data_IF_661594961124
#
_entry.id   IF_661594961124
#
_cell.length_a   1.000
_cell.length_b   1.000
_cell.length_c   1.000
_cell.angle_alpha   90.00
_cell.angle_beta   90.00
_cell.angle_gamma   90.00
#
_symmetry.space_group_name_H-M   'P 1'
#
loop_
_entity.id
_entity.type
_entity.pdbx_description
1 polymer ?
#
# COMPACT_ATOMS: atom_id res chain seq x y z
N UNK A 1 18.72 11.82 -3.53
CA UNK A 1 18.27 12.67 -2.25
C UNK A 1 17.68 12.53 -1.14
N UNK A 2 18.09 12.76 0.00
CA UNK A 2 18.45 11.55 1.02
C UNK A 2 16.47 12.07 1.68
N UNK A 3 16.29 11.22 2.63
CA UNK A 3 14.54 10.53 2.60
C UNK A 3 14.07 12.07 3.90
N UNK A 4 15.69 12.53 4.60
CA UNK A 4 15.71 13.24 5.40
C UNK A 4 15.31 14.64 5.69
N UNK A 5 14.66 15.37 4.31
CA UNK A 5 14.74 16.50 4.33
C UNK A 5 13.13 16.65 3.64
N UNK A 6 12.27 16.00 3.81
CA UNK A 6 10.88 15.99 3.35
C UNK A 6 10.31 15.49 4.88
N UNK A 7 10.95 15.16 6.15
CA UNK A 7 10.55 15.18 7.20
C UNK A 7 10.41 16.13 8.58
N UNK A 8 11.38 16.89 8.56
CA UNK A 8 11.79 17.86 9.32
C UNK A 8 11.42 18.95 10.00
N UNK A 9 10.42 19.60 9.10
CA UNK A 9 10.13 21.03 9.14
C UNK A 9 8.78 20.71 8.77
N UNK A 10 8.13 19.28 8.69
CA UNK A 10 6.71 19.88 8.15
C UNK A 10 5.98 18.26 8.20
N UNK A 11 5.33 18.08 9.86
CA UNK A 11 4.69 17.33 10.83
C UNK A 11 3.72 16.69 9.26
N UNK A 12 4.42 15.64 8.33
CA UNK A 12 2.95 15.17 7.57
C UNK A 12 3.60 13.23 7.40
N UNK A 13 4.60 13.24 8.45
CA UNK A 13 4.35 11.78 9.03
C UNK A 13 3.42 11.42 10.35
N UNK A 14 3.02 12.61 11.00
CA UNK A 14 2.53 11.95 12.37
C UNK A 14 0.61 12.83 12.53
N UNK A 15 -0.05 12.67 11.15
CA UNK A 15 -1.06 13.23 10.85
C UNK A 15 -2.22 12.65 11.78
N UNK A 16 -2.16 11.17 11.54
CA UNK A 16 -3.23 10.79 12.22
C UNK A 16 -2.79 9.38 13.33
N UNK A 17 -2.21 9.45 14.14
CA UNK A 17 -1.22 9.28 14.81
C UNK A 17 -1.45 10.09 15.92
N UNK A 18 -1.89 9.12 17.28
CA UNK A 18 -2.49 10.23 18.36
C UNK A 18 -1.26 11.34 19.17
N UNK A 19 -1.45 12.00 19.55
CA UNK A 19 -0.73 13.42 19.95
C UNK A 19 0.29 12.42 21.74
N UNK A 20 -0.36 11.99 22.37
CA UNK A 20 0.56 11.12 23.44
C UNK A 20 1.39 9.95 22.77
N UNK A 21 1.64 9.58 21.36
CA UNK A 21 2.28 9.16 20.41
C UNK A 21 3.47 9.87 19.62
N UNK A 22 3.21 11.03 19.69
CA UNK A 22 4.23 12.18 19.35
C UNK A 22 3.70 12.99 18.03
N UNK A 23 2.13 12.12 17.39
CA UNK A 23 1.31 12.44 16.45
C UNK A 23 0.71 13.77 16.26
N UNK A 24 -0.15 14.24 15.18
CA UNK A 24 -0.98 15.04 15.55
C UNK A 24 -2.49 14.82 15.62
N UNK A 25 -2.89 13.61 15.94
CA UNK A 25 -4.50 13.29 16.24
C UNK A 25 -5.53 13.54 15.28
N UNK A 26 -5.00 14.06 14.17
CA UNK A 26 -6.03 13.68 12.79
C UNK A 26 -6.66 12.86 12.71
N UNK A 27 -7.97 13.05 12.02
CA UNK A 27 -8.59 11.72 11.39
C UNK A 27 -7.56 11.22 10.22
N UNK A 28 -8.20 10.20 9.81
CA UNK A 28 -7.72 9.27 8.49
C UNK A 28 -7.72 10.22 7.02
N UNK A 29 -9.17 10.73 7.52
CA UNK A 29 -9.30 11.69 6.18
C UNK A 29 -8.70 13.07 5.79
N UNK A 30 -7.78 13.51 7.07
CA UNK A 30 -6.35 14.61 6.65
C UNK A 30 -5.40 13.81 6.11
N UNK A 31 -5.47 12.85 7.13
CA UNK A 31 -3.86 12.17 6.58
C UNK A 31 -3.98 11.55 5.13
N UNK A 32 -5.22 11.09 4.25
CA UNK A 32 -5.43 10.50 2.99
C UNK A 32 -5.26 12.28 2.10
N UNK A 33 -6.23 12.89 2.66
CA UNK A 33 -6.00 14.40 1.69
C UNK A 33 -4.11 14.80 1.69
N UNK A 34 -3.90 14.89 2.69
CA UNK A 34 -2.16 15.18 2.87
C UNK A 34 -1.16 14.32 1.62
N UNK A 35 -1.62 12.82 2.08
CA UNK A 35 -0.91 11.67 1.00
C UNK A 35 -1.38 11.90 -0.41
N UNK A 36 -2.43 12.54 -1.00
CA UNK A 36 -3.35 12.66 -2.23
C UNK A 36 -2.21 13.68 -2.60
N UNK A 37 -1.82 14.92 -1.76
CA UNK A 37 -0.62 16.11 -2.41
C UNK A 37 0.29 15.30 -2.64
N UNK A 38 1.13 14.63 -1.96
CA UNK A 38 2.48 13.94 -1.46
C UNK A 38 2.72 13.12 -2.77
N UNK A 39 1.12 12.12 -3.28
CA UNK A 39 1.41 11.29 -4.10
C UNK A 39 1.37 11.64 -5.49
N UNK A 40 1.15 13.23 -5.91
CA UNK A 40 0.42 14.09 -7.26
C UNK A 40 1.84 14.26 -7.50
N UNK A 41 2.74 14.54 -6.46
CA UNK A 41 4.64 14.64 -6.90
C UNK A 41 5.39 13.33 -7.52
N UNK A 42 5.24 12.85 -6.94
CA UNK A 42 5.32 11.26 -7.14
C UNK A 42 5.03 9.63 -6.47
N UNK A 43 5.34 8.57 -6.59
CA UNK A 43 4.72 7.63 -5.71
C UNK A 43 6.13 7.26 -4.55
N UNK A 44 7.58 7.63 -4.83
CA UNK A 44 8.10 7.93 -4.11
C UNK A 44 8.45 8.71 -3.47
N UNK A 45 8.19 9.33 -3.32
CA UNK A 45 7.69 11.01 -2.61
C UNK A 45 6.31 10.65 -1.48
N UNK A 46 5.31 10.05 -2.20
CA UNK A 46 4.28 9.56 -1.16
C UNK A 46 4.48 8.84 -0.41
N UNK A 47 5.10 7.68 -0.79
CA UNK A 47 5.44 6.54 -0.01
C UNK A 47 5.93 6.28 1.49
N UNK A 48 6.65 7.13 1.66
CA UNK A 48 7.24 7.15 3.35
C UNK A 48 5.57 8.00 4.39
N UNK A 49 5.09 8.88 3.25
CA UNK A 49 3.94 9.46 3.81
C UNK A 49 2.84 8.51 3.98
N UNK A 50 2.62 7.58 3.05
CA UNK A 50 1.58 6.44 2.89
C UNK A 50 2.20 5.15 3.76
N UNK A 51 3.38 5.12 4.34
CA UNK A 51 3.56 3.66 5.51
C UNK A 51 3.85 4.29 6.27
N UNK A 52 3.72 6.08 6.92
CA UNK A 52 3.65 6.52 8.24
C UNK A 52 2.19 6.81 8.39
N UNK A 53 1.08 6.72 7.62
CA UNK A 53 -0.32 7.47 8.10
C UNK A 53 -1.19 6.15 7.51
N UNK A 54 -0.73 5.32 6.46
CA UNK A 54 -2.22 4.23 6.11
C UNK A 54 -1.10 2.89 6.09
N UNK A 55 -0.14 2.70 6.36
CA UNK A 55 0.60 1.44 5.82
C UNK A 55 0.67 0.44 7.36
N UNK A 56 1.92 -0.35 7.76
CA UNK A 56 2.25 -0.86 8.66
C UNK A 56 2.26 -0.53 9.98
N UNK A 57 2.73 1.15 9.76
CA UNK A 57 2.66 2.04 11.27
C UNK A 57 1.62 1.74 12.07
N UNK A 58 0.45 1.20 11.39
CA UNK A 58 -1.11 1.12 12.09
C UNK A 58 -1.21 -0.11 12.61
N UNK A 59 -0.33 -0.89 12.35
CA UNK A 59 0.00 -2.61 12.97
C UNK A 59 0.50 -2.18 14.30
N UNK A 60 1.50 -1.31 14.25
CA UNK A 60 2.60 -1.27 15.71
C UNK A 60 1.38 0.01 16.79
N UNK A 61 0.40 0.87 15.61
CA UNK A 61 -0.22 1.31 16.75
C UNK A 61 -1.57 0.55 17.21
N UNK A 62 -1.70 -0.14 16.83
CA UNK A 62 -2.75 -0.59 17.44
C UNK A 62 -2.33 -2.11 18.18
N UNK A 63 -1.69 -2.71 17.90
CA UNK A 63 -1.09 -3.75 18.59
C UNK A 63 0.29 -4.04 19.12
N UNK A 64 1.44 -3.05 18.81
CA UNK A 64 1.96 -2.78 19.59
C UNK A 64 2.13 -3.01 21.03
N UNK A 65 3.05 -3.28 21.74
CA UNK A 65 3.23 -3.45 22.97
C UNK A 65 3.35 -1.51 23.47
N UNK A 66 2.98 -1.32 24.59
CA UNK A 66 3.57 -0.01 25.08
C UNK A 66 4.95 0.74 24.87
N UNK A 67 5.87 -0.61 25.30
CA UNK A 67 7.14 -0.31 25.33
C UNK A 67 7.86 0.11 23.58
N UNK A 68 6.76 -1.06 22.74
CA UNK A 68 7.51 -0.69 21.24
C UNK A 68 6.62 0.40 20.86
N UNK A 69 5.50 1.10 20.61
CA UNK A 69 4.59 2.26 20.78
C UNK A 69 5.66 3.48 21.24
N UNK A 70 6.17 3.70 21.94
CA UNK A 70 7.38 4.15 22.81
C UNK A 70 8.41 4.83 22.30
N UNK A 71 9.12 3.65 21.60
CA UNK A 71 10.06 3.43 20.93
C UNK A 71 9.81 3.67 19.18
N UNK A 72 8.76 3.06 18.84
CA UNK A 72 8.95 3.34 17.39
C UNK A 72 7.76 4.77 16.88
N UNK A 73 6.49 5.21 17.62
CA UNK A 73 5.64 5.89 16.78
C UNK A 73 5.98 7.34 16.77
N UNK A 74 6.81 7.82 17.96
CA UNK A 74 7.41 9.21 17.90
C UNK A 74 8.71 9.40 17.11
N UNK A 75 9.50 8.22 16.38
CA UNK A 75 10.60 8.36 15.86
C UNK A 75 10.18 8.29 14.19
N UNK A 76 9.01 7.89 14.08
CA UNK A 76 8.08 7.99 13.09
C UNK A 76 7.48 9.21 12.10
N UNK A 77 6.71 9.42 13.55
CA UNK A 77 6.37 11.45 13.39
C UNK A 77 7.37 12.38 13.28
N UNK A 78 8.78 12.01 13.47
CA UNK A 78 9.73 13.18 13.67
C UNK A 78 10.56 12.77 12.33
N UNK A 79 9.64 11.43 11.28
CA UNK A 79 10.48 11.43 10.08
C UNK A 79 11.88 10.65 10.47
N UNK A 80 11.89 10.03 11.35
CA UNK A 80 13.92 9.51 12.03
C UNK A 80 14.08 8.05 11.47
N UNK A 81 12.73 7.62 11.52
CA UNK A 81 12.65 6.00 10.48
C UNK A 81 11.36 5.61 10.10
N UNK A 82 11.56 5.26 9.10
CA UNK A 82 10.24 4.20 8.58
C UNK A 82 10.57 2.40 8.51
N UNK A 83 9.19 2.41 8.57
CA UNK A 83 8.71 0.76 8.80
C UNK A 83 7.81 0.38 8.01
N UNK A 84 8.52 -0.32 7.11
CA UNK A 84 8.11 -1.23 5.99
C UNK A 84 7.09 -2.98 6.31
N UNK A 85 6.24 -2.91 5.83
CA UNK A 85 5.72 -4.37 5.66
C UNK A 85 6.70 -5.24 4.87
N UNK A 86 6.58 -6.71 5.21
CA UNK A 86 6.88 -7.68 4.85
C UNK A 86 5.97 -8.80 4.90
N UNK A 87 5.18 -9.00 4.27
CA UNK A 87 3.89 -10.28 3.86
C UNK A 87 4.94 -11.21 3.10
N UNK A 88 4.59 -11.03 1.52
CA UNK A 88 4.43 -12.40 0.24
C UNK A 88 5.64 -12.53 0.29
N UNK A 89 5.64 -13.93 0.10
CA UNK A 89 6.17 -15.18 -0.20
C UNK A 89 7.10 -15.64 -1.54
N UNK A 90 7.47 -16.50 -1.91
CA UNK A 90 8.11 -16.43 -3.64
C UNK A 90 6.76 -17.31 -4.00
N UNK A 91 6.01 -17.97 -2.75
CA UNK A 91 5.55 -19.05 -2.73
C UNK A 91 4.01 -18.67 -2.20
N UNK A 92 3.55 -17.57 -1.93
CA UNK A 92 2.42 -17.01 -1.54
C UNK A 92 2.59 -15.48 -1.51
N UNK A 93 2.13 -14.88 -2.56
CA UNK A 93 1.18 -14.05 -2.45
C UNK A 93 -0.42 -13.78 -2.65
N UNK A 94 -0.78 -13.57 -3.53
CA UNK A 94 -2.47 -14.14 -3.41
C UNK A 94 -3.11 -14.46 -1.79
N UNK A 95 -2.23 -16.06 -1.66
CA UNK A 95 -2.47 -16.92 -0.61
C UNK A 95 -2.14 -16.89 0.46
N UNK A 96 -2.25 -15.66 1.09
CA UNK A 96 -1.45 -14.95 1.98
C UNK A 96 -1.44 -16.69 3.41
N UNK A 97 -2.59 -16.97 3.81
CA UNK A 97 -2.47 -18.51 4.19
C UNK A 97 -1.48 -19.14 3.93
N UNK A 98 -0.77 -19.42 2.81
CA UNK A 98 0.17 -20.24 2.63
C UNK A 98 1.20 -20.24 3.47
N UNK A 99 2.03 -18.44 3.81
CA UNK A 99 3.11 -18.25 4.52
C UNK A 99 3.97 -19.21 5.10
N UNK A 100 4.74 -19.37 4.44
CA UNK A 100 6.15 -20.47 5.36
C UNK A 100 6.74 -19.89 6.35
N UNK A 101 6.84 -18.80 6.19
CA UNK A 101 8.07 -17.90 7.23
C UNK A 101 8.00 -17.93 8.64
N UNK A 102 8.42 -18.72 9.60
CA UNK A 102 8.00 -19.22 10.97
C UNK A 102 8.76 -17.97 11.87
N UNK A 103 8.38 -18.11 12.90
CA UNK A 103 8.74 -16.75 13.80
C UNK A 103 7.75 -17.82 15.15
N UNK A 104 9.17 -18.27 16.12
CA UNK A 104 8.93 -19.33 16.94
C UNK A 104 9.21 -18.39 18.21
N UNK A 105 8.16 -18.70 19.36
CA UNK A 105 8.57 -17.87 20.32
C UNK A 105 9.70 -19.14 21.25
N UNK A 106 10.87 -18.21 22.15
CA UNK A 106 11.76 -19.12 22.63
C UNK A 106 12.21 -17.97 23.76
N UNK A 107 11.28 -18.65 24.82
CA UNK A 107 11.51 -17.87 26.39
C UNK A 107 11.16 -16.05 25.82
N UNK A 108 12.00 -15.69 26.09
CA UNK A 108 11.71 -13.66 26.08
C UNK A 108 12.42 -13.21 24.65
N UNK A 109 12.48 -14.02 23.71
CA UNK A 109 12.68 -13.85 22.43
C UNK A 109 11.89 -14.82 20.81
N UNK A 110 11.86 -14.10 19.70
CA UNK A 110 11.29 -14.67 19.00
C UNK A 110 12.18 -14.95 18.05
N UNK A 111 12.59 -16.39 17.34
CA UNK A 111 13.24 -16.65 16.53
C UNK A 111 12.83 -17.18 14.99
N UNK A 112 13.19 -15.91 14.07
CA UNK A 112 12.33 -15.51 12.87
C UNK A 112 13.25 -16.36 11.52
N UNK A 113 12.76 -17.63 10.97
CA UNK A 113 13.38 -17.92 9.56
C UNK A 113 12.20 -17.92 8.83
N UNK A 114 13.43 -17.65 7.24
CA UNK A 114 12.42 -17.67 5.99
C UNK A 114 12.82 -17.00 5.13
N UNK A 115 11.66 -16.41 4.23
CA UNK A 115 12.29 -15.42 2.79
C UNK A 115 10.88 -15.04 2.64
N UNK A 116 11.20 -13.57 2.50
CA UNK A 116 9.76 -12.68 2.08
C UNK A 116 10.38 -11.78 0.56
N UNK A 117 9.18 -11.69 -0.17
CA UNK A 117 9.66 -11.37 -1.69
C UNK A 117 8.54 -9.59 -1.81
N UNK A 118 9.17 -9.21 -3.08
CA UNK A 118 8.74 -7.48 -3.27
C UNK A 118 8.48 -6.84 -1.61
N UNK A 119 9.25 -6.49 -0.81
CA UNK A 119 9.33 -5.66 -0.09
C UNK A 119 9.45 -4.25 -0.28
N UNK A 120 8.69 -3.88 -0.79
CA UNK A 120 9.40 -2.07 -0.31
C UNK A 120 10.02 -1.50 0.64
N UNK A 121 11.22 -1.00 0.50
CA UNK A 121 11.99 -0.51 1.23
C UNK A 121 12.70 -1.29 2.50
N UNK A 122 12.90 -2.91 1.39
CA UNK A 122 14.05 -3.62 2.05
C UNK A 122 15.37 -3.05 1.84
N UNK A 123 16.03 -3.34 3.13
CA UNK A 123 17.46 -2.85 2.93
C UNK A 123 17.40 -1.31 3.53
N UNK A 124 16.23 -0.67 2.94
CA UNK A 124 16.08 0.55 3.60
C UNK A 124 15.13 1.44 4.58
N UNK A 125 14.92 0.57 5.02
CA UNK A 125 13.58 1.13 6.20
C UNK A 125 13.95 0.61 7.45
N UNK A 126 14.31 1.54 8.51
CA UNK A 126 14.32 1.32 9.62
C UNK A 126 14.15 -0.25 10.53
N UNK A 127 12.77 -0.92 10.17
CA UNK A 127 11.86 -1.81 10.31
C UNK A 127 11.15 -2.26 9.49
N UNK A 128 10.73 -3.82 10.00
CA UNK A 128 9.43 -4.36 9.33
C UNK A 128 8.54 -4.94 10.35
N UNK A 129 7.04 -4.48 9.96
CA UNK A 129 6.36 -5.61 10.48
C UNK A 129 6.00 -6.53 9.15
N UNK A 130 6.92 -8.27 10.41
CA UNK A 130 6.78 -9.33 9.55
C UNK A 130 5.82 -10.63 9.82
N UNK A 131 4.52 -10.62 8.50
CA UNK A 131 3.47 -11.54 8.77
C UNK A 131 4.44 -12.98 9.26
N UNK A 132 4.05 -14.19 9.49
CA UNK A 132 5.08 -15.35 9.92
C UNK A 132 3.91 -16.15 10.41
N UNK A 133 4.57 -17.79 9.55
CA UNK A 133 3.98 -18.59 11.00
C UNK A 133 4.08 -19.00 12.04
N UNK A 134 3.34 -18.98 13.01
CA UNK A 134 3.91 -18.68 14.72
C UNK A 134 3.31 -20.28 14.88
N UNK A 135 2.25 -20.75 14.74
CA UNK A 135 1.74 -22.25 15.49
C UNK A 135 1.25 -23.10 14.27
N UNK A 136 1.22 -24.49 14.33
CA UNK A 136 0.73 -25.21 13.17
C UNK A 136 -0.58 -25.70 13.01
N UNK A 137 -1.50 -24.13 13.64
CA UNK A 137 -2.94 -24.12 13.13
C UNK A 137 -2.94 -24.30 11.51
N UNK A 138 -4.18 -24.85 10.98
CA UNK A 138 -4.10 -24.63 9.77
C UNK A 138 -4.81 -23.20 9.14
N UNK A 139 -4.24 -22.83 7.75
CA UNK A 139 -4.50 -21.36 7.10
C UNK A 139 -3.68 -20.16 7.82
N UNK A 140 -5.14 -19.31 7.77
CA UNK A 140 -4.70 -17.97 8.35
C UNK A 140 -4.33 -18.14 10.50
N UNK A 141 -5.18 -18.98 10.39
CA UNK A 141 -5.35 -19.04 12.12
C UNK A 141 -3.89 -19.57 12.25
N UNK A 142 -2.72 -19.84 12.18
CA UNK A 142 -1.65 -20.39 12.72
C UNK A 142 -0.34 -18.98 11.95
N UNK A 143 -1.29 -17.47 11.74
CA UNK A 143 -0.44 -16.63 11.58
C UNK A 143 -0.54 -15.61 12.21
N UNK A 144 0.92 -14.82 13.04
CA UNK A 144 0.75 -13.57 13.74
C UNK A 144 2.03 -12.29 12.90
N UNK A 145 2.35 -11.54 13.55
CA UNK A 145 3.19 -10.47 12.93
C UNK A 145 4.00 -10.12 14.24
N UNK A 146 5.30 -10.18 13.79
CA UNK A 146 6.51 -9.31 14.42
C UNK A 146 6.62 -8.46 13.75
N UNK A 147 7.44 -7.01 15.13
CA UNK A 147 8.23 -5.91 14.46
C UNK A 147 9.63 -6.94 14.35
N UNK A 148 10.82 -6.38 13.06
CA UNK A 148 12.19 -6.70 13.43
C UNK A 148 12.81 -5.55 12.78
N UNK A 149 13.94 -5.07 13.65
CA UNK A 149 14.57 -3.67 13.45
C UNK A 149 15.64 -4.43 12.37
N UNK A 150 15.90 -3.59 10.76
CA UNK A 150 16.91 -3.51 10.13
C UNK A 150 18.22 -3.79 10.64
N UNK A 151 18.76 -3.90 11.87
CA UNK A 151 19.95 -3.96 12.53
C UNK A 151 19.60 -5.07 13.12
N UNK A 152 19.66 -6.31 12.53
CA UNK A 152 19.19 -8.07 13.76
C UNK A 152 20.50 -8.43 12.38
N UNK A 153 20.96 -9.59 13.24
CA UNK A 153 21.86 -10.60 12.99
C UNK A 153 21.30 -11.59 12.39
N UNK A 154 21.54 -12.25 11.14
CA UNK A 154 20.70 -12.82 10.41
C UNK A 154 19.59 -12.51 9.59
N UNK A 155 19.72 -11.06 9.62
CA UNK A 155 18.72 -10.65 8.20
C UNK A 155 19.63 -10.13 7.33
N UNK A 156 19.61 -10.63 6.01
CA UNK A 156 20.06 -10.40 4.66
C UNK A 156 19.11 -10.22 4.13
N UNK A 157 19.50 -8.93 2.33
CA UNK A 157 18.33 -8.54 1.57
C UNK A 157 19.30 -8.66 0.11
N UNK A 158 17.93 -9.09 -0.57
CA UNK A 158 18.35 -9.28 -1.88
C UNK A 158 18.64 -7.74 -2.70
N UNK A 159 19.03 -8.26 -3.75
CA UNK A 159 19.41 -7.29 -4.70
C UNK A 159 18.12 -6.36 -4.99
N UNK A 160 17.92 -5.33 -5.08
CA UNK A 160 16.74 -4.31 -5.72
C UNK A 160 16.47 -4.78 -7.12
N UNK A 161 15.14 -4.86 -7.31
CA UNK A 161 14.47 -5.58 -8.27
C UNK A 161 14.01 -4.27 -9.16
N UNK A 162 14.22 -4.54 -10.27
CA UNK A 162 14.32 -3.40 -11.56
C UNK A 162 12.86 -3.54 -12.21
N UNK A 163 11.49 -2.64 -11.38
CA UNK A 163 10.65 -2.85 -11.49
C UNK A 163 9.94 -1.88 -12.44
N UNK A 164 8.39 -1.78 -13.23
CA UNK A 164 8.28 -1.44 -14.54
C UNK A 164 7.99 0.23 -14.41
N UNK A 165 7.28 0.46 -12.93
CA UNK A 165 7.38 1.52 -11.99
C UNK A 165 7.35 1.82 -10.66
N UNK A 166 7.21 2.74 -9.84
CA UNK A 166 8.05 2.74 -8.08
C UNK A 166 9.35 3.02 -8.22
N UNK A 167 9.87 3.35 -9.27
CA UNK A 167 11.04 3.72 -9.07
C UNK A 167 11.60 4.81 -8.31
N UNK A 168 12.31 4.22 -7.50
CA UNK A 168 12.85 5.51 -5.96
C UNK A 168 11.86 4.81 -4.98
N UNK A 169 11.75 3.74 -4.88
CA UNK A 169 10.73 3.08 -4.10
C UNK A 169 12.10 1.62 -4.35
N UNK A 170 12.73 1.70 -2.92
CA UNK A 170 13.73 -0.14 -3.48
C UNK A 170 12.51 -1.13 -2.91
N UNK A 171 12.62 -2.40 -3.86
CA UNK A 171 11.57 -3.52 -3.75
C UNK A 171 12.96 -4.64 -3.53
N UNK A 172 13.29 -5.45 -2.74
CA UNK A 172 14.23 -6.59 -2.35
C UNK A 172 13.21 -7.79 -1.92
N UNK A 173 13.71 -8.87 -2.27
CA UNK A 173 13.52 -10.34 -0.73
C UNK A 173 14.13 -9.94 -0.03
N UNK A 174 13.86 -10.11 1.51
CA UNK A 174 14.29 -10.71 2.66
C UNK A 174 14.79 -11.54 2.93
N UNK A 175 15.68 -12.05 3.85
CA UNK A 175 15.90 -13.45 4.27
C UNK A 175 16.43 -13.72 5.41
N UNK A 176 15.85 -14.13 6.31
CA UNK A 176 15.40 -14.65 7.55
C UNK A 176 16.37 -15.85 7.95
N UNK A 177 17.79 -15.16 8.68
CA UNK A 177 18.56 -17.13 9.28
C UNK A 177 18.69 -16.48 10.43
N UNK A 178 17.78 -17.62 11.25
CA UNK A 178 17.66 -17.72 12.97
C UNK A 178 17.88 -15.95 13.43
N UNK A 179 17.00 -15.22 12.82
CA UNK A 179 16.79 -13.59 13.54
C UNK A 179 15.97 -13.92 14.88
N UNK A 180 16.85 -13.25 15.96
CA UNK A 180 16.65 -13.21 17.06
C UNK A 180 16.07 -11.29 17.09
N UNK A 181 14.34 -11.54 17.64
CA UNK A 181 14.07 -10.09 18.16
C UNK A 181 13.37 -9.95 19.76
N UNK A 182 13.23 -9.14 20.49
CA UNK A 182 12.58 -9.16 22.21
C UNK A 182 11.00 -10.02 21.78
N UNK A 183 10.83 -10.67 22.85
CA UNK A 183 9.23 -11.16 22.75
C UNK A 183 8.28 -9.84 22.54
N UNK A 184 8.59 -8.24 23.40
CA UNK A 184 8.28 -7.35 23.06
C UNK A 184 7.77 -6.43 21.75
N UNK A 185 8.60 -7.26 20.60
CA UNK A 185 8.73 -7.27 19.27
C UNK A 185 7.23 -7.95 18.78
N UNK A 186 6.84 -8.55 19.52
CA UNK A 186 5.17 -9.78 18.86
C UNK A 186 4.15 -8.62 18.65
N UNK A 187 3.48 -8.51 18.03
CA UNK A 187 2.50 -7.62 17.35
C UNK A 187 1.12 -8.60 17.70
N UNK A 188 0.71 -9.52 16.88
CA UNK A 188 0.09 -10.03 17.06
C UNK A 188 -0.10 -11.69 17.67
N UNK A 189 -0.05 -12.60 18.04
CA UNK A 189 -0.13 -13.95 18.13
C UNK A 189 -0.85 -14.72 16.97
N UNK A 190 -1.20 -15.84 16.70
CA UNK A 190 -1.48 -16.67 15.87
C UNK A 190 -3.37 -16.68 16.20
N UNK A 191 -3.72 -17.23 15.79
CA UNK A 191 -5.47 -17.58 15.93
C UNK A 191 -6.41 -16.37 14.69
N UNK A 192 -6.59 -15.32 15.92
CA UNK A 192 -7.44 -14.10 15.80
C UNK A 192 -6.18 -13.23 14.89
N UNK A 193 -4.72 -13.18 14.57
CA UNK A 193 -4.15 -12.01 14.70
C UNK A 193 -3.94 -11.91 13.39
N UNK A 194 -4.08 -12.98 12.38
CA UNK A 194 -4.18 -12.89 11.19
C UNK A 194 -5.44 -11.51 10.63
N UNK A 195 -6.77 -11.89 11.43
CA UNK A 195 -7.58 -10.97 11.06
C UNK A 195 -7.87 -9.25 11.43
N UNK A 196 -6.73 -9.14 12.58
CA UNK A 196 -6.72 -8.00 13.14
C UNK A 196 -5.74 -7.25 12.02
N UNK A 197 -4.71 -8.19 11.40
CA UNK A 197 -3.57 -7.78 10.97
C UNK A 197 -4.05 -6.88 9.04
N UNK A 198 -5.21 -7.70 9.16
CA UNK A 198 -6.32 -7.64 7.49
C UNK A 198 -7.29 -6.35 8.10
N UNK A 199 -7.46 -6.24 9.60
CA UNK A 199 -8.63 -4.90 9.62
C UNK A 199 -7.62 -3.61 9.39
N UNK A 200 -6.48 -3.99 9.78
CA UNK A 200 -5.01 -2.85 9.36
C UNK A 200 -4.88 -2.32 8.07
N UNK A 201 -4.77 -3.60 7.75
CA UNK A 201 -4.90 -3.25 5.44
C UNK A 201 -6.22 -2.75 5.34
N UNK A 202 -7.16 -2.25 5.75
CA UNK A 202 -8.02 -1.56 4.90
C UNK A 202 -7.96 -0.22 5.06
N UNK A 203 -7.20 0.29 6.31
CA UNK A 203 -6.76 1.88 5.97
C UNK A 203 -5.47 1.54 4.74
N UNK A 204 -4.62 0.56 5.18
CA UNK A 204 -3.53 0.71 3.82
C UNK A 204 -4.41 0.48 2.77
N UNK A 205 -5.83 -0.35 1.95
CA UNK A 205 -6.30 -0.12 0.79
C UNK A 205 -6.97 1.40 0.42
N UNK A 206 -7.25 2.37 1.53
CA UNK A 206 -7.42 3.54 1.48
C UNK A 206 -6.20 3.97 0.89
N UNK A 207 -5.51 4.03 1.97
CA UNK A 207 -3.97 4.86 1.45
C UNK A 207 -3.42 4.30 -0.22
N UNK A 208 -3.48 3.31 -0.16
CA UNK A 208 -3.75 2.34 -1.87
C UNK A 208 -4.12 3.55 -2.53
N UNK A 209 -5.55 3.38 -2.62
CA UNK A 209 -6.54 3.76 -3.43
C UNK A 209 -6.08 5.25 -3.78
N UNK A 210 -5.75 6.26 -2.64
CA UNK A 210 -4.85 7.66 -2.72
C UNK A 210 -3.92 8.09 -3.29
N UNK A 211 -2.88 6.77 -3.36
CA UNK A 211 -1.83 6.94 -4.22
C UNK A 211 -2.11 6.51 -5.65
N UNK A 212 -3.06 5.92 -5.80
CA UNK A 212 -3.13 5.38 -7.36
C UNK A 212 -4.55 7.05 -7.39
N UNK A 213 -5.02 7.74 -7.15
CA UNK A 213 -6.08 8.84 -7.04
C UNK A 213 -5.06 9.72 -7.64
N UNK A 214 -3.77 9.97 -6.64
CA UNK A 214 -2.72 11.27 -6.93
C UNK A 214 -2.22 11.05 -8.22
N UNK A 215 -1.78 10.22 -8.97
CA UNK A 215 -1.13 9.87 -10.41
C UNK A 215 -2.60 10.46 -11.16
N UNK A 216 -3.51 9.58 -10.65
CA UNK A 216 -4.69 9.99 -11.95
C UNK A 216 -4.97 11.65 -12.03
N UNK A 217 -4.94 12.65 -10.58
CA UNK A 217 -5.39 13.81 -10.62
C UNK A 217 -3.92 14.63 -11.04
N UNK A 218 -2.76 14.21 -10.53
CA UNK A 218 -1.99 14.49 -11.51
C UNK A 218 -2.10 14.73 -12.64
N UNK A 219 -1.98 13.56 -13.80
CA UNK A 219 -2.10 13.44 -15.04
C UNK A 219 -3.43 14.28 -15.87
N UNK A 220 -4.33 14.47 -15.03
CA UNK A 220 -5.59 15.33 -15.21
C UNK A 220 -5.03 16.57 -15.57
N UNK A 221 -4.51 16.97 -14.04
CA UNK A 221 -4.11 18.36 -14.22
C UNK A 221 -3.08 19.16 -15.36
N UNK A 222 -2.12 18.28 -15.43
CA UNK A 222 -1.51 18.02 -16.41
C UNK A 222 -1.63 18.72 -17.95
N UNK A 223 -2.60 17.03 -17.99
CA UNK A 223 -2.73 17.03 -19.49
C UNK A 223 -4.11 18.30 -20.03
N UNK A 224 -4.59 18.60 -19.00
CA UNK A 224 -5.68 20.14 -19.06
C UNK A 224 -4.96 21.27 -19.51
N UNK A 225 -3.68 21.46 -18.57
CA UNK A 225 -3.42 22.68 -18.98
C UNK A 225 -2.57 22.37 -20.91
N UNK A 226 -2.06 21.37 -21.40
CA UNK A 226 -1.11 20.77 -21.96
C UNK A 226 -2.13 21.28 -22.99
N UNK A 227 -3.24 20.82 -23.14
CA UNK A 227 -4.27 20.99 -24.36
C UNK A 227 -4.49 21.98 -24.50
N UNK A 228 -4.37 23.00 -23.74
CA UNK A 228 -4.92 24.25 -23.89
C UNK A 228 -3.95 25.02 -24.94
N UNK A 229 -2.45 24.75 -24.26
CA UNK A 229 -1.65 25.24 -25.01
C UNK A 229 -1.14 24.72 -26.29
N UNK A 230 -1.26 23.34 -26.30
CA UNK A 230 -0.83 22.54 -27.76
C UNK A 230 -2.10 22.47 -28.92
N UNK A 231 -1.48 23.21 -30.13
CA UNK A 231 -2.27 23.29 -31.33
C UNK A 231 -1.73 22.22 -32.16
N UNK A 232 -3.11 22.16 -33.10
CA UNK A 232 -3.12 21.09 -34.03
C UNK A 232 -4.22 21.80 -34.97
N UNK A 233 -3.84 21.57 -36.31
CA UNK A 233 -4.68 22.07 -37.22
C UNK A 233 -5.25 23.61 -37.54
N UNK A 234 -4.51 24.28 -36.56
CA UNK A 234 -4.73 25.61 -36.52
C UNK A 234 -5.46 26.15 -35.44
N UNK A 235 -5.57 25.30 -34.28
CA UNK A 235 -6.23 25.53 -33.06
C UNK A 235 -6.14 24.71 -31.63
N UNK A 236 -5.73 25.19 -30.88
CA UNK A 236 -5.79 24.31 -29.62
C UNK A 236 -6.54 23.33 -29.60
N UNK A 237 -5.77 21.86 -28.91
CA UNK A 237 -6.28 21.10 -28.53
C UNK A 237 -7.51 20.67 -27.71
N UNK A 238 -7.99 21.44 -27.28
CA UNK A 238 -9.07 21.66 -26.27
C UNK A 238 -10.16 22.26 -26.95
N UNK A 239 -10.04 22.78 -28.35
CA UNK A 239 -11.50 23.35 -29.06
C UNK A 239 -11.63 21.93 -29.95
N UNK A 240 -11.04 21.32 -29.69
CA UNK A 240 -11.72 19.19 -30.14
C UNK A 240 -12.84 18.91 -29.42
N UNK A 241 -13.78 18.84 -30.06
CA UNK A 241 -15.24 17.94 -28.63
C UNK A 241 -14.52 16.61 -28.30
N UNK A 242 -14.29 16.26 -29.13
CA UNK A 242 -13.40 14.79 -28.79
C UNK A 242 -12.31 14.77 -27.75
N UNK A 243 -11.43 16.04 -27.38
CA UNK A 243 -10.88 16.12 -26.47
C UNK A 243 -11.07 16.66 -24.98
N UNK A 244 -12.74 17.72 -24.96
CA UNK A 244 -13.54 17.84 -24.32
C UNK A 244 -14.10 16.68 -23.41
N UNK A 245 -14.70 16.05 -24.33
CA UNK A 245 -15.63 14.75 -23.64
C UNK A 245 -14.28 13.66 -22.89
N UNK A 246 -13.22 13.75 -23.28
CA UNK A 246 -12.05 12.62 -22.80
C UNK A 246 -11.86 13.40 -21.10
N UNK A 247 -11.23 14.73 -21.29
CA UNK A 247 -11.11 15.42 -20.15
C UNK A 247 -12.50 15.38 -19.42
N UNK A 248 -14.07 15.75 -19.72
CA UNK A 248 -14.82 15.45 -19.09
C UNK A 248 -15.06 14.04 -18.12
N UNK A 249 -14.75 12.62 -18.66
CA UNK A 249 -15.17 11.82 -18.17
C UNK A 249 -13.94 11.42 -17.47
N UNK A 250 -12.69 11.47 -17.35
CA UNK A 250 -11.59 11.59 -16.58
C UNK A 250 -11.68 12.43 -15.40
N UNK A 251 -12.47 13.64 -15.02
CA UNK A 251 -12.72 14.66 -14.28
C UNK A 251 -13.78 13.51 -13.65
N UNK A 252 -14.62 13.08 -13.96
CA UNK A 252 -16.42 12.63 -13.67
C UNK A 252 -15.27 11.02 -12.61
N UNK A 253 -14.46 10.62 -12.95
CA UNK A 253 -14.01 9.06 -12.35
C UNK A 253 -12.79 9.48 -11.54
N UNK A 254 -12.07 10.99 -11.19
CA UNK A 254 -10.86 11.17 -10.34
C UNK A 254 -12.27 11.68 -9.74
N UNK A 255 -12.36 12.11 -9.54
CA UNK A 255 -13.96 12.87 -8.21
C UNK A 255 -14.73 11.70 -7.77
N UNK A 256 -15.09 10.86 -9.08
CA UNK A 256 -15.67 9.63 -7.99
C UNK A 256 -15.38 8.76 -6.89
N UNK A 257 -13.51 8.57 -7.53
CA UNK A 257 -12.54 7.96 -7.04
C UNK A 257 -12.45 8.88 -5.53
N UNK A 258 -12.20 9.89 -5.74
CA UNK A 258 -11.76 10.49 -3.92
C UNK A 258 -12.92 10.88 -3.11
N UNK A 259 -14.31 10.43 -3.48
CA UNK A 259 -15.22 10.71 -2.76
C UNK A 259 -15.63 9.07 -2.29
N UNK A 260 -14.98 7.73 -2.82
CA UNK A 260 -15.08 6.72 -2.44
C UNK A 260 -14.06 6.77 -1.19
N UNK A 261 -12.72 7.21 -1.78
CA UNK A 261 -12.06 7.25 -0.37
C UNK A 261 -12.22 8.24 0.64
N UNK A 262 -12.55 9.00 0.21
CA UNK A 262 -13.24 9.97 1.44
C UNK A 262 -14.12 9.62 2.50
N UNK A 263 -15.47 8.38 1.51
CA UNK A 263 -16.29 7.80 2.13
C UNK A 263 -15.80 6.81 3.53
N UNK A 264 -14.92 6.40 3.16
CA UNK A 264 -14.34 5.18 3.62
C UNK A 264 -13.74 5.62 4.84
N UNK A 265 -12.71 6.64 4.75
CA UNK A 265 -12.08 7.04 6.10
C UNK A 265 -13.33 8.05 6.94
N UNK A 266 -14.04 9.01 6.51
CA UNK A 266 -14.63 9.90 7.07
C UNK A 266 -16.16 8.93 7.85
N UNK A 267 -16.01 7.75 7.63
CA UNK A 267 -17.25 6.70 8.25
C UNK A 267 -15.88 5.43 9.05
N UNK A 268 -14.75 5.79 9.11
CA UNK A 268 -13.97 5.12 9.66
C UNK A 268 -13.50 6.33 11.00
N UNK A 269 -13.65 7.59 10.30
CA UNK A 269 -13.18 8.78 11.43
C UNK A 269 -11.73 8.46 12.27
N UNK A 270 -11.31 7.94 13.34
CA UNK A 270 -9.76 7.53 13.73
C UNK A 270 -9.33 6.09 14.25
N UNK A 271 -10.61 5.14 13.51
CA UNK A 271 -10.81 4.06 13.76
C UNK A 271 -10.50 3.32 12.19
N UNK A 272 -10.50 1.92 12.08
CA UNK A 272 -10.02 1.12 10.89
C UNK A 272 -11.41 1.25 9.70
N UNK A 273 -11.10 1.12 8.36
CA UNK A 273 -12.57 1.64 7.75
C UNK A 273 -13.53 -0.01 7.29
N UNK A 274 -14.41 -0.01 7.06
CA UNK A 274 -15.10 -1.27 6.72
C UNK A 274 -14.23 -2.10 5.31
N UNK A 275 -14.22 -3.10 5.64
CA UNK A 275 -13.74 -4.03 4.36
C UNK A 275 -14.64 -3.44 3.00
N UNK A 276 -16.33 -3.31 2.94
CA UNK A 276 -16.97 -3.04 1.65
C UNK A 276 -16.50 -1.83 1.25
N UNK A 277 -16.22 -0.83 2.00
CA UNK A 277 -16.01 0.09 1.58
C UNK A 277 -14.37 0.83 1.13
N UNK A 278 -13.39 0.45 1.56
CA UNK A 278 -12.19 -0.05 1.47
C UNK A 278 -11.79 -0.42 0.24
N UNK A 279 -12.28 -1.72 0.42
CA UNK A 279 -12.09 -2.43 -1.07
C UNK A 279 -12.96 -1.86 -2.35
N UNK A 280 -13.81 -1.00 -2.10
CA UNK A 280 -14.71 -0.65 -3.26
C UNK A 280 -13.78 1.02 -3.77
N UNK A 281 -13.34 1.30 -2.56
CA UNK A 281 -12.36 2.93 -3.10
C UNK A 281 -11.03 2.39 -3.71
N UNK A 282 -10.23 1.09 -3.00
CA UNK A 282 -8.92 0.66 -3.85
C UNK A 282 -9.65 0.22 -5.03
N UNK A 283 -10.40 -1.02 -5.49
CA UNK A 283 -10.90 -1.26 -6.82
C UNK A 283 -10.90 -0.26 -7.74
N UNK A 284 -12.32 0.59 -7.94
CA UNK A 284 -12.32 1.59 -8.07
C UNK A 284 -11.09 2.33 -8.94
N UNK A 285 -10.19 2.96 -7.89
CA UNK A 285 -9.02 3.91 -8.21
C UNK A 285 -8.13 3.56 -8.67
N UNK A 286 -7.85 2.04 -8.73
CA UNK A 286 -7.16 1.23 -9.21
C UNK A 286 -7.14 1.66 -10.86
N UNK A 287 -8.38 0.98 -11.14
CA UNK A 287 -9.06 0.57 -12.29
C UNK A 287 -9.51 2.30 -13.06
N UNK A 288 -9.55 3.08 -12.59
CA UNK A 288 -9.82 4.55 -12.63
C UNK A 288 -8.11 5.39 -13.11
N UNK A 289 -7.54 5.34 -11.86
CA UNK A 289 -6.03 5.17 -12.59
C UNK A 289 -5.23 5.17 -13.44
N UNK A 290 -5.33 3.69 -14.05
CA UNK A 290 -4.57 2.99 -15.27
C UNK A 290 -5.30 3.97 -16.35
N UNK A 291 -6.94 3.87 -16.78
CA UNK A 291 -7.49 4.61 -17.57
C UNK A 291 -7.11 5.87 -17.72
N UNK A 292 -7.01 6.67 -16.86
CA UNK A 292 -7.10 8.07 -16.64
C UNK A 292 -5.70 8.78 -17.11
N UNK A 293 -4.23 8.11 -16.47
CA UNK A 293 -3.03 8.27 -17.30
C UNK A 293 -2.57 7.58 -18.33
N UNK A 294 -3.41 6.62 -18.90
CA UNK A 294 -3.26 6.48 -20.52
C UNK A 294 -3.97 7.36 -20.92
N UNK A 295 -4.68 7.78 -20.87
CA UNK A 295 -6.07 8.41 -21.62
C UNK A 295 -5.32 10.00 -21.69
N UNK A 296 -4.30 10.51 -20.57
CA UNK A 296 -3.70 11.64 -20.04
C UNK A 296 -2.35 11.46 -21.40
N UNK A 297 -1.86 10.47 -21.31
CA UNK A 297 -0.70 9.90 -21.76
C UNK A 297 -0.79 9.90 -23.49
N UNK A 298 -2.07 9.34 -23.96
CA UNK A 298 -2.73 9.49 -25.18
C UNK A 298 -2.79 11.05 -26.10
N UNK A 299 -3.58 11.94 -24.64
CA UNK A 299 -3.86 13.40 -25.53
C UNK A 299 -2.50 13.99 -25.91
N UNK A 300 -1.50 13.76 -24.86
CA UNK A 300 -0.24 14.31 -25.11
C UNK A 300 0.79 13.70 -26.24
N UNK A 301 0.18 12.33 -26.88
CA UNK A 301 0.67 11.87 -28.27
C UNK A 301 2.24 11.38 -27.94
N UNK A 302 3.19 12.11 -28.68
CA UNK A 302 4.87 12.11 -28.59
C UNK A 302 5.27 12.19 -27.09
N UNK A 303 5.06 13.52 -26.55
CA UNK A 303 4.86 14.21 -25.88
C UNK A 303 4.82 13.02 -24.58
N UNK A 304 3.60 12.54 -24.62
CA UNK A 304 3.14 12.08 -23.15
C UNK A 304 4.03 10.55 -22.80
N UNK A 305 4.89 10.29 -24.26
CA UNK A 305 5.33 8.91 -24.15
C UNK A 305 6.71 8.99 -23.46
N UNK A 306 7.62 10.08 -23.72
CA UNK A 306 8.94 10.45 -23.63
C UNK A 306 8.95 11.40 -22.14
N UNK A 307 9.96 10.64 -21.91
CA UNK A 307 10.41 10.34 -20.71
C UNK A 307 10.44 12.27 -19.57
N UNK A 308 10.65 12.98 -20.54
CA UNK A 308 11.31 14.15 -20.10
C UNK A 308 9.88 14.84 -19.20
N UNK A 309 8.98 14.64 -20.02
CA UNK A 309 7.03 15.39 -19.44
C UNK A 309 6.58 14.24 -18.03
N UNK A 310 7.07 13.06 -18.23
CA UNK A 310 6.80 12.78 -16.98
C UNK A 310 5.46 11.74 -16.99
N UNK A 311 4.44 11.81 -17.89
CA UNK A 311 3.24 11.18 -17.96
C UNK A 311 3.30 9.70 -17.94
N UNK A 312 4.49 9.26 -18.73
CA UNK A 312 4.58 7.61 -18.80
C UNK A 312 4.96 7.00 -17.61
N UNK A 313 5.60 7.98 -16.40
CA UNK A 313 5.57 7.44 -14.90
C UNK A 313 4.74 7.36 -14.55
N UNK A 314 3.46 7.71 -14.36
CA UNK A 314 2.51 8.18 -14.10
C UNK A 314 1.97 6.87 -14.74
N UNK A 315 1.73 6.46 -15.83
CA UNK A 315 0.99 5.26 -16.31
C UNK A 315 2.00 4.09 -15.60
N UNK A 316 2.99 3.80 -15.69
CA UNK A 316 4.11 2.16 -14.74
C UNK A 316 3.46 2.61 -13.17
N UNK A 317 3.32 4.22 -12.89
CA UNK A 317 3.03 3.70 -11.51
C UNK A 317 1.45 3.86 -10.87
N UNK A 318 0.83 3.70 -11.69
CA UNK A 318 -0.62 3.27 -11.77
C UNK A 318 -0.75 1.29 -12.15
N UNK A 319 -0.25 1.32 -12.68
CA UNK A 319 0.23 -0.34 -12.53
C UNK A 319 -0.03 -1.11 -11.22
N UNK A 320 1.33 -0.46 -11.07
CA UNK A 320 1.79 -1.04 -9.87
C UNK A 320 0.81 -1.12 -8.81
N UNK A 321 -0.07 0.08 -8.64
CA UNK A 321 -0.53 0.42 -7.25
C UNK A 321 -1.89 -0.66 -7.39
N UNK A 322 -2.26 -1.23 -8.65
CA UNK A 322 -3.49 -2.05 -8.88
C UNK A 322 -2.74 -3.44 -8.43
N UNK A 323 -1.45 -3.87 -8.34
CA UNK A 323 -0.94 -4.89 -8.22
C UNK A 323 -0.72 -5.34 -6.67
N UNK A 324 -0.22 -4.23 -6.00
CA UNK A 324 0.49 -3.91 -4.49
C UNK A 324 -0.96 -4.18 -3.48
N UNK A 325 -0.88 -4.47 -2.42
CA UNK A 325 -1.57 -4.63 -1.42
C UNK A 325 -3.24 -5.42 -1.34
N UNK A 326 -2.42 -6.14 -2.26
CA UNK A 326 -3.77 -7.43 -2.85
C UNK A 326 -4.81 -6.62 -4.13
N UNK A 327 -4.83 -7.45 -4.97
CA UNK A 327 -4.44 -7.33 -6.61
C UNK A 327 -6.37 -6.64 -6.59
N UNK A 328 -6.52 -6.17 -7.76
CA UNK A 328 -8.41 -5.85 -8.14
C UNK A 328 -9.14 -6.67 -7.89
N UNK A 329 -8.38 -8.27 -8.54
CA UNK A 329 -9.63 -9.26 -8.24
C UNK A 329 -10.13 -9.50 -6.88
N UNK A 330 -8.92 -10.02 -5.92
CA UNK A 330 -9.39 -9.88 -4.77
C UNK A 330 -10.52 -8.72 -3.91
N UNK A 331 -9.79 -7.50 -4.18
CA UNK A 331 -10.56 -6.36 -3.91
C UNK A 331 -12.08 -6.55 -4.04
N UNK A 332 -11.94 -7.46 -5.91
CA UNK A 332 -13.54 -7.65 -6.21
C UNK A 332 -13.99 -8.67 -5.50
N UNK A 333 -13.45 -9.43 -5.21
CA UNK A 333 -13.99 -11.13 -4.17
C UNK A 333 -14.16 -10.64 -2.88
N UNK A 334 -13.75 -9.89 -2.36
CA UNK A 334 -14.01 -9.01 -0.94
C UNK A 334 -15.15 -8.26 -1.06
N UNK A 335 -15.36 -7.39 -1.99
CA UNK A 335 -16.55 -6.18 -2.02
C UNK A 335 -17.52 -7.47 -2.21
N UNK A 336 -17.78 -8.45 -3.12
CA UNK A 336 -18.62 -9.37 -3.59
C UNK A 336 -19.13 -10.32 -2.28
N UNK A 337 -18.30 -10.41 -1.07
CA UNK A 337 -18.42 -11.65 -0.37
C UNK A 337 -18.78 -10.80 1.42
N UNK A 338 -18.62 -9.20 0.90
CA UNK A 338 -18.88 -8.39 1.90
C UNK A 338 -20.74 -8.06 1.49
N UNK A 339 -20.78 -7.76 0.69
CA UNK A 339 -22.20 -7.92 0.00
C UNK A 339 -23.62 -8.95 0.29
N UNK A 340 -22.89 -9.90 -0.19
CA UNK A 340 -24.01 -11.24 0.48
C UNK A 340 -23.73 -11.83 1.85
N UNK A 341 -22.95 -11.16 2.48
CA UNK A 341 -22.73 -12.23 3.73
C UNK A 341 -22.07 -13.83 4.19
N UNK A 342 -21.48 -13.52 2.82
CA UNK A 342 -20.65 -14.66 2.65
C UNK A 342 -19.26 -14.73 2.28
N UNK A 343 -18.21 -15.52 3.04
CA UNK A 343 -16.99 -15.67 2.05
C UNK A 343 -17.08 -16.43 0.92
N UNK A 344 -16.51 -15.90 -0.27
CA UNK A 344 -16.37 -16.56 -1.17
C UNK A 344 -15.37 -17.77 -0.82
N UNK A 345 -15.70 -18.71 -1.56
CA UNK A 345 -14.79 -20.12 -1.15
C UNK A 345 -13.75 -19.81 -2.04
N UNK A 346 -12.80 -20.08 -1.08
CA UNK A 346 -11.22 -19.78 -2.30
C UNK A 346 -10.63 -20.75 -2.91
N UNK A 347 -10.24 -20.13 -4.09
CA UNK A 347 -9.82 -21.15 -5.36
C UNK A 347 -9.67 -22.02 -4.98
N UNK A 348 -9.03 -22.38 -3.86
CA UNK A 348 -7.79 -23.88 -3.47
C UNK A 348 -8.78 -25.06 -4.20
N UNK A 349 -10.14 -24.78 -3.93
CA UNK A 349 -10.73 -26.33 -4.36
C UNK A 349 -10.93 -26.68 -5.72
N UNK A 350 -10.24 -25.99 -6.54
CA UNK A 350 -10.45 -26.33 -8.39
C UNK A 350 -8.82 -27.43 -8.32
N UNK A 351 -9.10 -28.31 -7.19
CA UNK A 351 -8.07 -29.08 -7.36
C UNK A 351 -8.57 -30.27 -8.69
N UNK A 352 -8.89 -30.71 -9.80
CA UNK A 352 -9.43 -31.49 -10.85
C UNK A 352 -9.76 -32.51 -9.78
N UNK A 353 -10.97 -33.11 -10.43
CA UNK A 353 -11.57 -34.64 -9.80
C UNK A 353 -10.72 -35.29 -10.83
N UNK A 354 -9.72 -36.36 -9.75
CA UNK A 354 -8.91 -36.86 -10.84
C UNK A 354 -10.51 -38.05 -11.54
N UNK A 355 -10.83 -38.02 -12.27
CA UNK A 355 -11.19 -38.98 -12.74
C UNK A 355 -10.71 -40.63 -12.64
N UNK A 356 -10.93 -41.20 -11.52
CA UNK A 356 -10.64 -42.65 -11.64
C UNK A 356 -11.67 -43.50 -12.56
N UNK A 357 -10.80 -43.39 -13.78
CA UNK A 357 -11.70 -44.16 -14.85
C UNK A 357 -10.87 -45.25 -14.97
N UNK A 358 -11.15 -46.40 -14.11
CA UNK A 358 -10.42 -47.65 -14.68
C UNK A 358 -10.26 -48.32 -15.99
#
# INVERSE_FOLDING_TARGET
>A
IGVGLVGSEMCIRDSNTPEESGGQGLGNLEALIILEEFGKISSAIGWPVFEANAGPIKSIQHFGTPELKEKILPAVCKGEKVVAVSMSEPGAGTALSDLKTKAEIKGDKIVINGTKRWCSGAGHSDGYVVYARMSDAPAAKGIGAVYVELERDGLTFGNSESLMGFRGIPSADIYFDNVEVPIENLLVEPEDGFKKLMETFDLERCGNATMALAQASAALEYVTNYVQEREQFGKPLVDFQAVQIKLADMLMKVEAARLLIHKAAFNAQNGLPDILESSTAKCFSNEMSREVTTTAMQLMGGYGYNKEYGMERRVRDAFGWGIAGGTIDIQKINIASAMIGRRSVSYTHLRAHETNSN
#
